data_IF_178647677702
#
_entry.id   IF_178647677702
#
_cell.length_a   1.000
_cell.length_b   1.000
_cell.length_c   1.000
_cell.angle_alpha   90.00
_cell.angle_beta   90.00
_cell.angle_gamma   90.00
#
_symmetry.space_group_name_H-M   'P 1'
#
loop_
_entity.id
_entity.type
_entity.pdbx_description
1 polymer ?
#
# COMPACT_ATOMS: atom_id res chain seq x y z
N UNK A 1 -20.47 1.91 -6.01
CA UNK A 1 -20.53 0.96 -4.89
C UNK A 1 -20.05 1.48 -3.69
N UNK A 2 -20.41 1.24 -2.42
CA UNK A 2 -19.88 1.66 -1.21
C UNK A 2 -18.42 1.90 -1.11
N UNK A 3 -17.63 1.62 -1.89
CA UNK A 3 -15.90 1.06 -1.87
C UNK A 3 -15.72 2.35 -2.63
N UNK A 4 -16.42 2.35 -4.11
CA UNK A 4 -15.91 3.62 -4.55
C UNK A 4 -16.10 5.17 -3.41
N UNK A 5 -17.36 5.25 -3.10
CA UNK A 5 -17.65 6.52 -2.57
C UNK A 5 -16.38 6.34 -1.44
N UNK A 6 -16.48 5.56 -0.76
CA UNK A 6 -14.74 5.35 0.46
C UNK A 6 -13.77 5.85 -0.12
N UNK A 7 -12.99 5.43 -1.05
CA UNK A 7 -12.28 5.88 -1.59
C UNK A 7 -12.09 7.16 -2.40
N UNK A 8 -13.08 7.24 -2.50
CA UNK A 8 -13.68 8.76 -2.97
C UNK A 8 -13.29 9.86 -2.15
N UNK A 9 -13.92 9.52 -1.13
CA UNK A 9 -14.12 10.33 0.14
C UNK A 9 -12.49 10.51 0.93
N UNK A 10 -11.39 9.20 0.83
CA UNK A 10 -10.21 9.23 1.19
C UNK A 10 -9.22 9.96 0.20
N UNK A 11 -9.71 9.88 -1.12
CA UNK A 11 -8.86 10.48 -2.00
C UNK A 11 -8.65 11.94 -2.12
N UNK A 12 -10.04 12.98 -1.58
CA UNK A 12 -10.16 13.91 -1.15
C UNK A 12 -9.11 14.33 -0.04
N UNK A 13 -8.82 14.33 0.82
CA UNK A 13 -8.08 14.00 2.22
C UNK A 13 -6.50 13.65 1.56
N UNK A 14 -6.37 12.33 0.86
CA UNK A 14 -5.03 12.19 0.56
C UNK A 14 -4.55 11.97 -0.65
N UNK A 15 -4.64 12.42 -1.62
CA UNK A 15 -4.33 12.33 -3.21
C UNK A 15 -3.62 11.77 -3.59
N UNK A 16 -2.55 10.92 -2.96
CA UNK A 16 -1.79 10.05 -3.25
C UNK A 16 -2.25 8.62 -3.09
N UNK A 17 -3.79 8.41 -2.56
CA UNK A 17 -4.65 7.17 -2.47
C UNK A 17 -4.77 7.00 -3.98
N UNK A 18 -5.25 8.11 -4.87
CA UNK A 18 -5.27 7.78 -6.14
C UNK A 18 -4.17 7.66 -7.00
N UNK A 19 -3.39 7.67 -6.25
CA UNK A 19 -1.69 6.43 -7.35
C UNK A 19 -1.70 5.14 -6.82
N UNK A 20 -1.71 4.94 -5.21
CA UNK A 20 -1.79 3.76 -4.79
C UNK A 20 -3.21 3.00 -6.00
N UNK A 21 -4.35 3.63 -5.66
CA UNK A 21 -5.52 3.14 -6.60
C UNK A 21 -4.98 2.33 -7.80
N UNK A 22 -4.57 3.26 -9.10
CA UNK A 22 -3.83 3.61 -10.07
C UNK A 22 -2.70 2.05 -10.49
N UNK A 23 -2.14 2.13 -9.24
CA UNK A 23 -1.28 0.77 -9.03
C UNK A 23 -1.95 -0.51 -9.14
N UNK A 24 -2.74 -0.60 -8.06
CA UNK A 24 -3.41 -1.67 -7.99
C UNK A 24 -4.61 -2.01 -9.63
N UNK A 25 -5.15 -0.97 -9.39
CA UNK A 25 -5.74 -1.41 -10.75
C UNK A 25 -5.50 -1.61 -12.01
N UNK A 26 -3.91 -0.82 -12.50
CA UNK A 26 -2.96 -1.32 -13.30
C UNK A 26 -2.33 -2.74 -13.31
N UNK A 27 -2.05 -2.87 -11.99
CA UNK A 27 -1.91 -4.40 -12.15
C UNK A 27 -2.88 -5.53 -12.02
N UNK A 28 -4.28 -5.09 -11.70
CA UNK A 28 -5.03 -5.82 -12.19
C UNK A 28 -5.48 -5.95 -13.00
N UNK A 29 -5.88 -5.03 -13.80
CA UNK A 29 -6.15 -5.33 -15.25
C UNK A 29 -5.16 -5.76 -16.38
N UNK A 30 -4.02 -5.70 -15.89
CA UNK A 30 -2.93 -6.54 -16.43
C UNK A 30 -2.74 -7.70 -16.32
N UNK A 31 -2.96 -8.49 -15.00
CA UNK A 31 -3.24 -10.07 -14.86
C UNK A 31 -4.31 -10.58 -15.36
N UNK A 32 -6.06 -9.70 -15.57
CA UNK A 32 -6.77 -10.05 -16.24
C UNK A 32 -6.97 -9.83 -17.57
N UNK A 33 -6.23 -9.21 -18.37
CA UNK A 33 -5.61 -9.40 -19.54
C UNK A 33 -4.40 -10.38 -20.02
N UNK A 34 -3.95 -10.86 -19.39
CA UNK A 34 -3.16 -11.92 -19.33
C UNK A 34 -4.00 -13.23 -19.19
N UNK A 35 -4.58 -13.21 -18.36
CA UNK A 35 -5.92 -14.55 -18.07
C UNK A 35 -6.69 -14.40 -19.16
N UNK A 36 -7.00 -13.33 -19.68
CA UNK A 36 -7.71 -13.37 -21.16
C UNK A 36 -7.22 -13.60 -22.03
N UNK A 37 -6.18 -14.58 -22.49
CA UNK A 37 -5.41 -14.65 -23.52
C UNK A 37 -4.63 -13.67 -24.25
N UNK A 38 -4.74 -12.12 -24.10
CA UNK A 38 -4.64 -11.00 -24.71
C UNK A 38 -6.14 -10.97 -25.38
N UNK A 39 -7.49 -11.23 -25.27
CA UNK A 39 -8.11 -10.85 -26.14
C UNK A 39 -9.08 -9.79 -25.17
N UNK A 40 -9.29 -8.83 -25.76
CA UNK A 40 -9.66 -7.73 -25.76
C UNK A 40 -11.10 -7.61 -25.89
N UNK A 41 -11.80 -8.58 -26.43
CA UNK A 41 -13.29 -8.75 -26.78
C UNK A 41 -13.76 -9.83 -25.98
N UNK A 42 -13.30 -9.74 -24.98
CA UNK A 42 -13.56 -10.99 -23.61
C UNK A 42 -14.38 -10.20 -22.87
N UNK A 43 -15.68 -10.83 -22.66
CA UNK A 43 -17.04 -10.08 -22.24
C UNK A 43 -16.50 -9.94 -20.74
N UNK A 44 -15.91 -10.93 -19.95
CA UNK A 44 -15.36 -10.98 -18.54
C UNK A 44 -14.32 -9.71 -18.32
N UNK A 45 -13.53 -10.14 -19.62
CA UNK A 45 -12.56 -8.77 -19.64
C UNK A 45 -13.25 -7.14 -19.28
N UNK A 46 -13.78 -7.14 -20.33
CA UNK A 46 -14.66 -5.86 -20.54
C UNK A 46 -15.68 -5.38 -19.37
N UNK A 47 -16.13 -6.11 -18.75
CA UNK A 47 -16.97 -6.25 -17.57
C UNK A 47 -16.03 -5.75 -16.31
N UNK A 48 -14.78 -6.33 -15.85
CA UNK A 48 -13.66 -6.16 -15.37
C UNK A 48 -12.99 -4.22 -14.94
N UNK A 49 -13.09 -4.18 -16.82
CA UNK A 49 -12.42 -3.28 -17.32
C UNK A 49 -13.38 -1.82 -16.78
N UNK A 50 -14.50 -2.04 -16.56
CA UNK A 50 -15.67 -1.09 -16.86
C UNK A 50 -15.19 -0.96 -15.11
N UNK A 51 -15.64 -1.85 -14.15
CA UNK A 51 -15.39 -1.69 -12.96
C UNK A 51 -14.05 -0.87 -12.35
N UNK A 52 -13.42 -1.31 -13.19
CA UNK A 52 -11.70 -0.45 -12.72
C UNK A 52 -11.83 1.00 -13.53
N UNK A 53 -12.28 1.53 -14.61
CA UNK A 53 -12.46 2.38 -14.82
C UNK A 53 -13.76 3.42 -14.08
N UNK A 54 -14.38 2.57 -13.16
CA UNK A 54 -15.44 3.54 -12.42
C UNK A 54 -14.41 3.66 -10.49
N UNK A 55 -13.83 2.57 -10.60
CA UNK A 55 -13.20 2.79 -9.52
C UNK A 55 -11.84 4.09 -9.57
N UNK A 56 -11.96 3.89 -10.91
CA UNK A 56 -10.70 5.48 -11.04
C UNK A 56 -10.99 6.82 -11.39
N UNK A 57 -12.10 6.60 -12.12
CA UNK A 57 -13.13 8.27 -12.39
C UNK A 57 -14.00 8.64 -11.32
N UNK A 58 -14.63 7.69 -10.46
CA UNK A 58 -15.18 7.80 -9.73
C UNK A 58 -15.05 8.98 -8.57
N UNK A 59 -13.58 8.76 -8.16
CA UNK A 59 -12.86 9.28 -7.19
C UNK A 59 -11.94 10.33 -7.35
N UNK A 60 -12.03 10.84 -8.90
CA UNK A 60 -11.37 11.79 -9.72
C UNK A 60 -12.65 13.00 -9.95
N UNK A 61 -14.06 12.56 -10.01
CA UNK A 61 -14.70 13.40 -10.44
C UNK A 61 -15.50 13.89 -8.81
N UNK A 62 -15.56 12.88 -8.10
CA UNK A 62 -16.05 13.15 -6.46
C UNK A 62 -15.33 14.74 -6.02
N UNK A 63 -13.63 14.35 -6.07
CA UNK A 63 -12.86 15.64 -5.95
C UNK A 63 -12.64 16.36 -6.46
N UNK A 64 -13.61 16.51 -7.86
CA UNK A 64 -13.48 17.88 -8.57
C UNK A 64 -13.84 19.40 -7.37
N UNK A 65 -13.57 20.54 -7.75
CA UNK A 65 -12.74 20.68 -8.85
C UNK A 65 -10.83 20.99 -8.50
N UNK A 66 -10.51 20.28 -7.02
CA UNK A 66 -9.32 19.61 -6.67
C UNK A 66 -8.70 18.97 -7.41
N UNK A 67 -9.51 17.98 -7.54
CA UNK A 67 -8.28 17.34 -8.65
C UNK A 67 -8.22 17.56 -10.07
N UNK A 68 -8.43 18.65 -10.76
CA UNK A 68 -7.98 19.25 -11.91
C UNK A 68 -6.12 19.80 -11.31
N UNK A 69 -6.22 20.79 -10.31
CA UNK A 69 -5.41 20.90 -9.72
C UNK A 69 -4.16 20.08 -9.48
N UNK A 70 -4.52 18.69 -9.05
CA UNK A 70 -3.61 17.53 -8.97
C UNK A 70 -2.73 17.17 -10.91
N UNK A 71 -3.67 17.28 -11.45
CA UNK A 71 -3.31 17.46 -13.33
C UNK A 71 -2.36 18.24 -13.46
N UNK A 72 -2.81 19.90 -13.11
CA UNK A 72 -1.75 20.50 -13.42
C UNK A 72 -0.62 20.81 -12.22
N UNK A 73 -0.86 20.28 -11.32
CA UNK A 73 0.81 20.33 -10.44
C UNK A 73 0.82 19.37 -9.91
N UNK A 74 0.94 17.80 -10.86
CA UNK A 74 1.38 16.68 -10.22
C UNK A 74 1.85 15.88 -8.72
N UNK A 75 2.74 17.24 -8.56
CA UNK A 75 3.61 17.38 -7.06
C UNK A 75 2.65 16.95 -6.23
N UNK A 76 1.82 18.07 -6.12
CA UNK A 76 0.56 18.17 -5.03
C UNK A 76 -0.40 16.23 -4.74
N UNK A 77 -0.24 15.76 -6.05
CA UNK A 77 -0.43 14.05 -5.59
C UNK A 77 0.66 13.25 -4.20
N UNK A 78 1.78 14.20 -4.29
CA UNK A 78 2.65 13.13 -2.90
C UNK A 78 2.76 14.42 -2.12
N UNK A 79 1.80 15.09 -1.42
CA UNK A 79 2.03 15.64 -0.37
C UNK A 79 1.01 15.65 0.27
N UNK A 80 0.58 15.42 1.60
CA UNK A 80 -0.53 15.00 2.61
C UNK A 80 -0.54 16.65 3.09
N UNK A 81 -1.83 16.73 3.21
CA UNK A 81 -2.26 18.06 3.54
C UNK A 81 -2.38 18.18 4.70
N UNK A 82 -1.43 19.10 5.25
CA UNK A 82 -1.54 19.34 6.88
C UNK A 82 -0.01 18.58 7.40
N UNK A 83 0.54 18.04 6.61
CA UNK A 83 2.09 16.77 7.42
C UNK A 83 3.20 17.50 6.44
N UNK A 84 3.91 18.18 6.77
CA UNK A 84 4.88 18.26 6.06
C UNK A 84 6.47 17.52 6.87
N UNK A 85 6.87 16.93 5.98
CA UNK A 85 8.35 16.30 6.80
C UNK A 85 9.20 17.02 5.81
N UNK A 86 10.03 17.76 7.66
CA UNK A 86 11.34 18.56 6.61
C UNK A 86 12.06 17.58 6.18
N UNK A 87 12.75 17.94 4.91
CA UNK A 87 13.45 17.50 3.72
C UNK A 87 15.02 16.86 4.36
N UNK A 88 15.60 17.60 5.38
CA UNK A 88 16.87 16.90 5.47
C UNK A 88 17.24 15.85 6.34
N UNK A 89 16.20 15.04 7.27
CA UNK A 89 16.67 13.84 7.75
C UNK A 89 16.44 12.41 7.12
N UNK A 90 17.14 11.17 7.52
CA UNK A 90 17.09 10.23 6.94
C UNK A 90 15.76 9.66 6.37
N UNK A 91 15.74 8.90 5.19
CA UNK A 91 14.87 8.11 4.45
C UNK A 91 14.67 6.55 5.61
N UNK A 92 13.68 6.85 6.25
CA UNK A 92 13.79 5.67 7.49
C UNK A 92 12.11 4.93 6.90
N UNK A 93 11.31 5.64 5.62
CA UNK A 93 10.12 4.81 5.08
C UNK A 93 10.63 3.22 4.38
N UNK A 94 11.85 2.97 4.16
CA UNK A 94 12.23 1.82 4.11
C UNK A 94 12.26 0.79 5.07
N UNK A 95 12.33 1.35 6.50
CA UNK A 95 12.05 1.00 7.64
C UNK A 95 10.46 0.20 8.16
N UNK A 96 9.68 1.06 7.42
CA UNK A 96 8.75 1.09 7.62
C UNK A 96 8.07 2.33 8.34
N UNK A 97 8.64 3.45 8.57
CA UNK A 97 8.58 4.50 9.47
C UNK A 97 8.26 5.82 8.37
N UNK A 98 7.04 6.43 8.45
CA UNK A 98 6.52 7.59 7.66
C UNK A 98 6.95 8.68 7.72
N UNK A 99 8.20 8.98 9.25
CA UNK A 99 8.61 9.94 9.58
C UNK A 99 7.44 10.81 10.45
N UNK A 100 7.87 12.23 10.58
CA UNK A 100 7.04 12.70 11.23
C UNK A 100 7.00 13.54 12.68
N UNK A 101 6.02 13.66 13.46
CA UNK A 101 6.04 13.98 15.08
C UNK A 101 5.97 12.79 15.62
N UNK A 102 6.45 12.46 16.47
CA UNK A 102 6.05 10.51 16.96
C UNK A 102 6.50 9.67 16.15
N UNK A 103 7.10 9.88 15.50
CA UNK A 103 7.60 8.24 14.63
C UNK A 103 9.16 7.52 15.66
N UNK A 104 9.02 6.24 14.96
CA UNK A 104 9.56 5.58 15.97
C UNK A 104 11.76 6.35 15.75
N UNK A 105 12.25 6.01 16.76
CA UNK A 105 13.62 6.01 16.23
C UNK A 105 14.10 5.73 14.97
N UNK A 106 15.43 5.85 14.27
CA UNK A 106 15.71 6.07 13.19
C UNK A 106 16.42 4.61 13.61
N UNK A 107 17.02 3.94 14.78
CA UNK A 107 17.24 2.74 14.76
C UNK A 107 16.53 1.36 14.97
N UNK A 108 14.98 1.97 15.17
CA UNK A 108 14.10 0.89 15.58
C UNK A 108 13.21 0.51 14.04
N UNK A 109 13.15 -1.06 13.68
CA UNK A 109 12.33 -1.27 12.57
C UNK A 109 10.91 -0.96 12.86
N UNK A 110 10.31 -1.00 11.90
CA UNK A 110 8.68 -0.80 11.57
C UNK A 110 8.25 -2.48 12.14
N UNK A 111 7.87 -2.83 12.84
CA UNK A 111 7.63 -3.99 12.91
C UNK A 111 6.62 -4.26 11.69
N UNK A 112 5.39 -3.65 10.87
CA UNK A 112 5.18 -4.03 9.05
C UNK A 112 6.49 -4.73 8.47
N UNK A 113 7.77 -4.08 8.72
CA UNK A 113 9.06 -4.77 7.76
C UNK A 113 9.41 -5.76 7.99
N UNK A 114 9.34 -6.29 9.63
CA UNK A 114 9.68 -7.93 10.25
C UNK A 114 8.60 -8.80 9.99
N UNK A 115 7.50 -8.47 10.15
CA UNK A 115 6.52 -9.46 9.09
C UNK A 115 6.16 -9.68 8.14
N UNK A 116 6.49 -8.24 6.73
CA UNK A 116 6.97 -8.61 5.62
C UNK A 116 7.36 -9.57 5.55
N UNK A 117 9.11 -9.52 6.07
CA UNK A 117 10.23 -10.30 6.15
C UNK A 117 9.94 -12.14 6.32
N UNK A 118 9.36 -11.98 7.70
CA UNK A 118 9.24 -12.95 8.09
C UNK A 118 8.18 -14.08 6.91
N UNK A 119 6.83 -13.42 7.25
CA UNK A 119 5.68 -13.81 5.91
C UNK A 119 6.80 -14.33 4.54
N UNK A 120 7.20 -13.41 3.99
CA UNK A 120 7.46 -13.56 2.41
C UNK A 120 8.21 -15.14 2.59
N UNK A 121 9.25 -15.35 3.32
CA UNK A 121 10.02 -16.41 3.85
C UNK A 121 9.21 -17.97 4.21
N UNK A 122 8.32 -17.44 4.97
CA UNK A 122 7.17 -18.60 5.33
C UNK A 122 6.58 -19.25 4.88
N UNK A 123 5.94 -19.03 4.00
CA UNK A 123 4.91 -20.07 3.16
C UNK A 123 4.90 -19.46 1.42
N UNK A 124 4.31 -20.23 0.78
CA UNK A 124 3.74 -19.88 -0.57
C UNK A 124 2.62 -18.92 -0.86
N UNK A 125 1.74 -19.69 0.07
CA UNK A 125 0.52 -19.03 -0.09
C UNK A 125 0.83 -17.38 0.77
N UNK A 126 1.27 -17.20 1.80
CA UNK A 126 1.70 -15.63 2.67
C UNK A 126 2.54 -15.03 1.84
N UNK A 127 3.48 -15.57 0.89
CA UNK A 127 4.28 -15.18 -0.27
C UNK A 127 3.13 -14.38 -0.82
N UNK A 128 1.71 -14.51 -1.54
CA UNK A 128 1.13 -14.10 -2.14
C UNK A 128 0.77 -12.64 -1.85
N UNK A 129 0.26 -12.64 -0.64
CA UNK A 129 -0.08 -11.75 0.10
C UNK A 129 1.17 -10.52 0.80
N UNK A 130 2.55 -11.21 1.03
CA UNK A 130 3.68 -10.26 1.39
C UNK A 130 4.42 -9.96 -0.16
N UNK A 131 4.26 -10.38 -1.22
CA UNK A 131 5.00 -9.57 -2.68
C UNK A 131 4.45 -7.96 -2.24
N UNK A 132 3.13 -7.76 -2.61
CA UNK A 132 2.33 -6.91 -2.88
C UNK A 132 2.94 -6.09 -1.95
N UNK A 133 2.98 -6.41 -0.20
CA UNK A 133 3.28 -5.80 0.75
C UNK A 133 4.29 -4.67 0.76
N UNK A 134 5.53 -5.65 0.39
CA UNK A 134 6.76 -5.50 -0.43
C UNK A 134 7.36 -4.28 -1.36
N UNK A 135 6.40 -4.66 -2.61
CA UNK A 135 6.45 -3.50 -3.66
C UNK A 135 6.18 -2.47 -2.96
N UNK A 136 4.55 -2.41 -2.18
CA UNK A 136 3.92 -0.87 -1.37
C UNK A 136 5.15 -0.31 -0.25
N UNK A 137 5.78 -1.33 0.62
CA UNK A 137 6.95 -0.44 1.03
C UNK A 137 7.86 0.01 0.66
N UNK A 138 8.34 -0.72 -0.60
CA UNK A 138 9.64 -0.09 -1.49
C UNK A 138 8.89 1.47 -2.49
N UNK A 139 7.64 1.12 -2.65
CA UNK A 139 7.25 2.42 -3.41
C UNK A 139 7.21 3.60 -2.47
N UNK A 140 7.08 3.48 -0.89
CA UNK A 140 6.96 4.56 -0.29
C UNK A 140 8.18 4.51 0.26
N UNK A 141 9.27 3.62 -0.07
CA UNK A 141 10.87 4.31 0.35
C UNK A 141 10.87 5.34 -0.85
N UNK A 142 10.65 4.74 -2.06
CA UNK A 142 11.32 5.55 -3.22
C UNK A 142 10.35 6.75 -3.02
N UNK A 143 8.96 6.94 -2.95
CA UNK A 143 8.14 8.43 -2.51
C UNK A 143 9.14 9.03 -1.51
N UNK A 144 8.91 8.71 -0.92
CA UNK A 144 9.97 9.57 1.13
C UNK A 144 11.05 10.15 0.57
N UNK A 145 12.19 9.23 -0.76
CA UNK A 145 13.10 10.00 -1.19
C UNK A 145 12.76 11.53 -1.97
N UNK A 146 11.78 11.33 -2.81
CA UNK A 146 11.50 12.75 -3.47
C UNK A 146 11.50 14.01 -2.28
N UNK A 147 12.07 14.97 -2.77
CA UNK A 147 12.01 16.29 -2.02
C UNK A 147 10.99 17.57 -2.73
N UNK A 148 9.96 17.69 -2.26
CA UNK A 148 9.29 18.62 -3.10
C UNK A 148 9.33 20.11 -2.66
N UNK A 149 9.81 20.96 -4.10
CA UNK A 149 10.29 22.31 -3.57
C UNK A 149 8.67 23.09 -3.64
N UNK A 150 8.24 23.28 -2.34
CA UNK A 150 7.15 24.66 -2.39
C UNK A 150 7.26 25.54 -3.36
N UNK A 151 6.31 25.66 -4.31
CA UNK A 151 5.98 27.19 -5.10
C UNK A 151 6.66 28.52 -3.65
N UNK A 152 7.49 29.05 -4.09
CA UNK A 152 7.62 30.58 -2.82
C UNK A 152 8.19 30.81 -1.59
N UNK A 153 8.15 29.29 -1.07
CA UNK A 153 8.68 28.47 0.18
C UNK A 153 10.49 28.29 0.24
N UNK A 154 11.22 28.51 0.51
CA UNK A 154 12.64 28.45 0.44
C UNK A 154 12.43 26.99 1.65
N UNK A 155 11.66 26.63 1.86
CA UNK A 155 11.52 25.43 2.92
C UNK A 155 11.07 23.73 1.58
N UNK A 156 12.33 23.45 1.48
CA UNK A 156 11.53 21.34 1.21
C UNK A 156 11.01 20.76 1.73
N UNK A 157 9.83 20.41 1.51
CA UNK A 157 9.46 18.75 1.74
C UNK A 157 9.49 17.63 1.21
N UNK A 158 9.25 16.92 1.86
CA UNK A 158 9.25 15.35 1.60
C UNK A 158 8.16 14.77 1.16
N UNK A 159 7.97 14.12 -0.21
CA UNK A 159 6.69 13.43 -0.41
C UNK A 159 6.11 12.18 0.68
N UNK A 160 5.20 12.24 1.08
CA UNK A 160 4.47 11.38 1.96
C UNK A 160 4.76 10.04 1.52
N UNK A 161 4.66 9.37 2.36
CA UNK A 161 4.85 7.49 2.11
C UNK A 161 3.63 7.17 2.88
N UNK A 162 2.99 8.16 3.69
CA UNK A 162 1.98 7.53 4.41
C UNK A 162 0.63 6.42 4.41
N UNK A 163 0.29 6.61 2.92
CA UNK A 163 -0.81 5.54 1.88
C UNK A 163 0.01 4.73 1.77
N UNK A 164 1.25 4.48 0.99
CA UNK A 164 1.68 3.27 0.79
C UNK A 164 2.20 2.49 1.94
N UNK A 165 2.68 2.80 3.16
CA UNK A 165 2.96 2.25 4.41
C UNK A 165 1.18 1.76 4.76
N UNK A 166 0.20 2.38 4.88
CA UNK A 166 -0.63 2.10 5.33
C UNK A 166 -1.28 0.80 4.02
N UNK A 167 -1.09 0.84 2.76
CA UNK A 167 -1.54 -0.21 2.50
C UNK A 167 -0.13 -1.55 2.34
N UNK A 168 1.22 -1.53 2.94
CA UNK A 168 2.06 -2.59 3.10
C UNK A 168 1.83 -3.05 4.25
N UNK A 169 0.81 -2.18 5.18
CA UNK A 169 0.58 -2.81 6.76
C UNK A 169 -0.64 -4.02 6.40
N UNK A 170 -1.72 -3.71 5.55
CA UNK A 170 -3.04 -3.96 5.58
C UNK A 170 -2.64 -5.48 4.56
N UNK A 171 -1.20 -5.62 3.60
CA UNK A 171 -0.81 -6.90 3.10
C UNK A 171 -0.15 -7.27 4.05
N UNK A 172 0.44 -6.43 4.86
CA UNK A 172 1.32 -7.47 6.45
C UNK A 172 0.61 -8.01 7.04
N UNK A 173 -0.55 -7.95 7.84
CA UNK A 173 -1.64 -8.00 8.36
C UNK A 173 -2.15 -9.76 7.64
N UNK A 174 -2.96 -9.56 6.34
CA UNK A 174 -3.31 -10.09 5.92
C UNK A 174 -2.35 -11.41 5.61
N UNK A 175 -1.18 -11.43 5.22
CA UNK A 175 0.09 -12.05 5.15
C UNK A 175 0.24 -13.14 6.40
N UNK A 176 0.41 -12.30 7.26
CA UNK A 176 0.89 -12.81 8.96
C UNK A 176 -0.76 -13.43 8.91
N UNK A 177 -2.03 -13.27 8.62
CA UNK A 177 -2.82 -14.01 8.92
C UNK A 177 -2.88 -15.34 8.28
N UNK A 178 -2.40 -15.53 7.28
CA UNK A 178 -1.87 -16.74 6.27
C UNK A 178 -1.20 -17.76 6.87
N UNK A 179 -0.27 -17.20 7.06
CA UNK A 179 0.99 -17.76 7.81
C UNK A 179 0.35 -18.00 9.35
N UNK A 180 0.09 -17.78 9.66
CA UNK A 180 -0.63 -18.12 11.28
C UNK A 180 -1.69 -19.06 10.76
N UNK A 181 -3.09 -19.41 10.29
CA UNK A 181 -3.54 -20.43 10.24
C UNK A 181 -2.84 -21.31 9.65
N UNK A 182 -1.95 -21.54 8.43
CA UNK A 182 -1.15 -22.61 7.96
C UNK A 182 0.06 -23.31 9.23
N UNK A 183 0.23 -22.63 10.31
CA UNK A 183 0.72 -23.19 11.66
C UNK A 183 0.24 -23.55 12.14
N UNK A 184 -1.39 -23.14 12.32
CA UNK A 184 -2.65 -23.88 13.88
C UNK A 184 -2.91 -25.58 12.66
N UNK A 185 -3.10 -25.05 11.17
CA UNK A 185 -3.22 -26.59 10.46
C UNK A 185 -2.08 -27.36 10.52
N UNK A 186 -0.78 -27.19 11.00
CA UNK A 186 0.14 -28.03 10.96
C UNK A 186 0.41 -28.79 12.32
N UNK A 187 -0.38 -28.02 13.11
CA UNK A 187 -0.17 -27.71 14.70
C UNK A 187 -1.25 -29.30 15.23
N UNK A 188 -2.60 -28.79 14.57
CA UNK A 188 -3.84 -29.62 14.74
C UNK A 188 -3.78 -31.29 14.33
N UNK A 189 -2.58 -31.26 12.70
CA UNK A 189 -2.34 -32.11 12.46
C UNK A 189 -1.19 -33.00 12.81
N UNK A 190 -0.32 -32.32 13.58
CA UNK A 190 0.64 -33.34 14.16
C UNK A 190 0.49 -33.83 15.37
N UNK A 191 -0.36 -33.84 16.28
CA UNK A 191 -0.88 -34.44 17.26
C UNK A 191 -0.13 -34.20 18.48
N UNK A 192 0.49 -32.90 18.50
CA UNK A 192 1.39 -32.92 19.46
C UNK A 192 0.13 -32.50 20.84
N UNK A 193 0.49 -33.70 21.55
CA UNK A 193 -0.20 -33.48 22.64
C UNK A 193 0.26 -32.63 23.87
N UNK A 194 -0.05 -31.53 24.28
CA UNK A 194 0.25 -30.04 25.14
C UNK A 194 0.96 -31.61 26.89
N UNK A 195 0.14 -32.18 26.96
CA UNK A 195 0.72 -32.87 28.23
C UNK A 195 2.30 -33.63 27.66
N UNK A 196 2.80 -33.61 26.75
CA UNK A 196 4.44 -33.43 26.56
C UNK A 196 5.13 -32.22 26.80
N UNK A 197 4.80 -30.82 26.78
CA UNK A 197 5.59 -29.76 26.86
C UNK A 197 5.52 -29.25 28.53
N UNK A 198 4.88 -30.02 29.70
CA UNK A 198 4.59 -29.90 30.79
C UNK A 198 5.88 -31.03 31.68
N UNK A 199 6.57 -31.65 30.99
CA UNK A 199 7.31 -32.35 31.78
C UNK A 199 8.80 -32.31 31.42
N UNK A 200 8.89 -31.06 30.38
CA UNK A 200 10.48 -30.62 30.30
C UNK A 200 10.62 -29.07 30.87
#
# INVERSE_FOLDING_TARGET
>A
SAITLLVGLLSAFNPSVILVLLGIVAYSATRDFLAANKNFKDTLFLQRAVRYATLLLVPILLSAPGSFELFIRPQLMLSEIGFTVAGGGPNLAILGNPGGPGSLPWWSISPITVVLLVTYFSSTAARKFATPGVVFLLSGALVSALVISGNGSSSTTRASAGVFLAVATLFAIAAAVVMFDKIRSRLEQSHVNYRHISIA
#
